data_IF_866418114864
#
_entry.id   IF_866418114864
#
_cell.length_a   1.000
_cell.length_b   1.000
_cell.length_c   1.000
_cell.angle_alpha   90.00
_cell.angle_beta   90.00
_cell.angle_gamma   90.00
#
_symmetry.space_group_name_H-M   'P 1'
#
loop_
_entity.id
_entity.type
_entity.pdbx_description
1 polymer ?
#
# COMPACT_ATOMS: atom_id res chain seq x y z
N UNK A 1 -16.46 14.80 22.86
CA UNK A 1 -15.40 13.75 22.72
C UNK A 1 -16.30 12.85 21.61
N UNK A 2 -15.15 12.58 20.76
CA UNK A 2 -15.48 11.60 19.73
C UNK A 2 -15.62 10.46 19.71
N UNK A 3 -16.64 9.70 19.15
CA UNK A 3 -16.92 7.85 19.28
C UNK A 3 -16.00 7.42 18.74
N UNK A 4 -14.90 6.38 19.46
CA UNK A 4 -14.19 5.83 18.11
C UNK A 4 -14.74 5.01 17.10
N UNK A 5 -14.64 5.13 16.02
CA UNK A 5 -15.56 4.41 14.94
C UNK A 5 -15.40 2.62 15.32
N UNK A 6 -16.11 1.89 15.16
CA UNK A 6 -16.47 0.27 15.69
C UNK A 6 -16.13 0.31 13.85
N UNK A 7 -15.10 -0.08 14.45
CA UNK A 7 -14.85 -1.14 12.46
C UNK A 7 -15.16 -2.44 12.87
N UNK A 8 -16.65 -2.66 11.68
CA UNK A 8 -16.94 -3.67 12.17
C UNK A 8 -15.87 -4.89 11.30
N UNK A 9 -15.73 -5.34 11.49
CA UNK A 9 -14.40 -6.60 11.13
C UNK A 9 -14.98 -7.65 10.15
N UNK A 10 -16.37 -7.52 10.27
CA UNK A 10 -17.00 -9.19 9.72
C UNK A 10 -17.52 -8.55 8.25
N UNK A 11 -17.59 -7.11 7.76
CA UNK A 11 -18.29 -6.47 7.19
C UNK A 11 -17.03 -5.94 5.92
N UNK A 12 -17.35 -7.02 4.72
CA UNK A 12 -15.43 -6.38 3.83
C UNK A 12 -15.77 -5.08 3.64
N UNK A 13 -15.07 -4.57 3.63
CA UNK A 13 -14.87 -3.20 2.54
C UNK A 13 -15.74 -2.78 1.29
N UNK A 14 -15.88 -1.98 1.06
CA UNK A 14 -16.50 -1.49 -0.23
C UNK A 14 -15.46 -2.13 -1.04
N UNK A 15 -14.32 -1.55 -1.35
CA UNK A 15 -13.27 -2.27 -2.13
C UNK A 15 -13.39 -4.02 -2.31
N UNK A 16 -13.03 -4.56 -1.50
CA UNK A 16 -12.91 -5.84 -1.33
C UNK A 16 -14.43 -6.61 -1.65
N UNK A 17 -15.42 -6.07 -1.31
CA UNK A 17 -16.85 -6.29 -1.78
C UNK A 17 -16.98 -6.31 -3.79
N UNK A 18 -16.06 -4.89 -4.32
CA UNK A 18 -15.88 -5.09 -5.51
C UNK A 18 -15.07 -6.21 -6.47
N UNK A 19 -13.59 -6.14 -5.49
CA UNK A 19 -12.84 -7.45 -6.09
C UNK A 19 -13.33 -8.85 -5.92
N UNK A 20 -14.30 -8.93 -4.95
CA UNK A 20 -15.02 -10.59 -4.52
C UNK A 20 -16.23 -10.35 -5.78
N UNK A 21 -16.76 -8.94 -5.94
CA UNK A 21 -17.72 -9.18 -7.21
C UNK A 21 -17.34 -10.07 -8.51
N UNK A 22 -16.13 -8.67 -8.82
CA UNK A 22 -15.17 -8.97 -10.51
C UNK A 22 -14.91 -10.44 -10.16
N UNK A 23 -14.19 -11.18 -9.08
CA UNK A 23 -13.76 -12.44 -9.01
C UNK A 23 -15.08 -13.33 -9.51
N UNK A 24 -16.11 -13.18 -9.27
CA UNK A 24 -17.44 -14.35 -9.01
C UNK A 24 -17.60 -13.80 -10.64
N UNK A 25 -17.73 -12.15 -11.17
CA UNK A 25 -18.32 -12.15 -12.49
C UNK A 25 -16.79 -13.03 -13.48
N UNK A 26 -15.98 -13.01 -13.18
CA UNK A 26 -14.53 -13.66 -14.00
C UNK A 26 -15.13 -15.16 -14.22
N UNK A 27 -15.42 -15.90 -12.95
CA UNK A 27 -15.95 -17.29 -13.39
C UNK A 27 -17.19 -17.47 -14.09
N UNK A 28 -18.12 -16.65 -13.93
CA UNK A 28 -19.30 -16.49 -14.71
C UNK A 28 -19.12 -16.39 -15.90
N UNK A 29 -18.07 -15.74 -16.37
CA UNK A 29 -17.55 -15.42 -17.92
C UNK A 29 -17.10 -16.21 -18.24
N UNK A 30 -16.15 -17.30 -18.03
CA UNK A 30 -15.24 -18.70 -17.94
C UNK A 30 -16.46 -19.93 -18.02
N UNK A 31 -17.58 -19.74 -17.31
CA UNK A 31 -18.56 -20.91 -17.34
C UNK A 31 -19.82 -20.57 -18.48
N UNK A 32 -19.71 -19.20 -18.97
CA UNK A 32 -20.12 -18.77 -20.46
C UNK A 32 -19.46 -19.19 -21.16
N UNK A 33 -18.47 -18.98 -21.27
CA UNK A 33 -17.23 -19.16 -22.65
C UNK A 33 -16.91 -20.76 -23.17
N UNK A 34 -17.27 -21.86 -21.66
CA UNK A 34 -17.14 -23.15 -21.41
C UNK A 34 -18.60 -24.10 -22.19
N UNK A 35 -19.72 -22.84 -22.39
CA UNK A 35 -20.96 -23.74 -23.05
C UNK A 35 -21.12 -24.07 -24.47
N UNK A 36 -21.29 -24.98 -24.64
CA UNK A 36 -21.40 -25.51 -25.77
C UNK A 36 -22.82 -24.75 -26.60
N UNK A 37 -23.86 -23.88 -25.72
CA UNK A 37 -24.50 -23.41 -26.27
C UNK A 37 -24.72 -21.67 -25.26
N UNK A 38 -23.52 -21.28 -25.95
CA UNK A 38 -22.79 -20.11 -25.52
C UNK A 38 -23.42 -18.75 -25.87
N UNK A 39 -24.14 -17.94 -25.41
CA UNK A 39 -25.08 -16.69 -25.48
C UNK A 39 -24.18 -15.52 -25.88
N UNK A 40 -24.09 -15.17 -26.60
CA UNK A 40 -22.51 -14.19 -27.24
C UNK A 40 -23.28 -12.82 -26.56
N UNK A 41 -24.68 -12.71 -26.25
CA UNK A 41 -25.17 -11.14 -25.76
C UNK A 41 -24.49 -11.37 -24.28
N UNK A 42 -25.04 -12.67 -23.69
CA UNK A 42 -24.35 -12.50 -22.00
C UNK A 42 -22.94 -12.35 -22.11
N UNK A 43 -22.04 -12.25 -22.54
CA UNK A 43 -20.54 -12.58 -22.78
C UNK A 43 -20.29 -10.93 -22.99
N UNK A 44 -20.94 -10.28 -23.79
CA UNK A 44 -20.40 -8.93 -24.16
C UNK A 44 -20.96 -8.16 -22.82
N UNK A 45 -22.35 -8.37 -22.43
CA UNK A 45 -22.89 -7.63 -21.57
C UNK A 45 -21.48 -8.16 -19.86
N UNK A 46 -21.18 -9.07 -19.74
CA UNK A 46 -20.35 -9.85 -19.01
C UNK A 46 -18.94 -8.84 -19.04
N UNK A 47 -18.62 -8.56 -20.41
CA UNK A 47 -17.16 -8.27 -20.53
C UNK A 47 -17.52 -7.14 -20.36
N UNK A 48 -17.99 -6.48 -20.73
CA UNK A 48 -18.05 -4.96 -20.26
C UNK A 48 -18.67 -4.95 -18.96
N UNK A 49 -19.09 -5.63 -18.03
CA UNK A 49 -19.52 -5.20 -16.65
C UNK A 49 -18.40 -5.24 -16.08
N UNK A 50 -17.55 -6.45 -15.77
CA UNK A 50 -16.13 -6.60 -15.76
C UNK A 50 -15.18 -5.81 -16.17
N UNK A 51 -15.17 -5.32 -17.48
CA UNK A 51 -13.91 -3.72 -17.37
C UNK A 51 -13.96 -2.86 -16.82
N UNK A 52 -15.56 -2.30 -16.76
CA UNK A 52 -16.21 -1.40 -16.00
C UNK A 52 -15.59 -1.23 -14.62
N UNK A 53 -15.86 -2.55 -13.90
CA UNK A 53 -15.73 -2.60 -12.98
C UNK A 53 -14.03 -2.77 -12.14
N UNK A 54 -13.21 -3.37 -13.27
CA UNK A 54 -11.82 -3.69 -13.09
C UNK A 54 -11.10 -1.82 -13.20
N UNK A 55 -11.65 -1.27 -14.16
CA UNK A 55 -11.56 0.47 -14.71
C UNK A 55 -11.93 0.89 -13.13
N UNK A 56 -13.27 0.80 -12.24
CA UNK A 56 -13.14 1.84 -11.02
C UNK A 56 -12.02 1.44 -10.46
N UNK A 57 -12.12 0.06 -10.32
CA UNK A 57 -11.08 -0.30 -8.89
C UNK A 57 -9.58 0.19 -8.98
N UNK A 58 -9.05 0.44 -10.27
CA UNK A 58 -8.15 0.55 -10.67
C UNK A 58 -7.90 2.34 -10.82
N UNK A 59 -8.88 3.09 -10.97
CA UNK A 59 -8.86 4.33 -11.04
C UNK A 59 -8.81 5.28 -9.63
N UNK A 60 -9.78 4.19 -8.42
CA UNK A 60 -9.92 4.29 -7.07
C UNK A 60 -8.09 3.93 -6.38
N UNK A 61 -6.93 2.78 -6.92
CA UNK A 61 -6.33 2.51 -6.46
C UNK A 61 -5.33 3.56 -6.69
N UNK A 62 -5.38 4.66 -8.24
CA UNK A 62 -4.11 5.28 -8.22
C UNK A 62 -4.50 6.19 -7.80
N UNK A 63 -6.22 6.36 -7.92
CA UNK A 63 -6.16 8.21 -6.61
C UNK A 63 -5.59 8.04 -5.54
N UNK A 64 -5.93 6.63 -4.79
CA UNK A 64 -5.11 6.96 -3.16
C UNK A 64 -3.73 6.95 -3.25
N UNK A 65 -3.06 6.33 -4.42
CA UNK A 65 -1.55 6.20 -4.48
C UNK A 65 -1.25 7.80 -4.69
N UNK A 66 -1.41 8.29 -5.77
CA UNK A 66 -1.51 9.40 -5.74
C UNK A 66 -1.54 10.65 -5.36
N UNK A 67 -3.02 10.25 -3.69
CA UNK A 67 -2.74 11.19 -2.73
C UNK A 67 -1.77 10.72 -1.47
N UNK A 68 -1.51 9.56 -1.35
CA UNK A 68 -0.68 9.31 -0.38
C UNK A 68 0.93 9.67 -0.54
N UNK A 69 0.96 9.72 -1.84
CA UNK A 69 2.54 10.54 -2.73
C UNK A 69 2.26 11.70 -2.53
N UNK A 70 1.11 12.34 -2.64
CA UNK A 70 1.05 13.89 -1.92
C UNK A 70 1.13 14.22 -0.28
N UNK A 71 0.75 13.07 0.04
CA UNK A 71 0.98 13.69 2.05
C UNK A 71 2.63 13.02 2.08
N UNK A 72 3.09 12.22 1.24
CA UNK A 72 4.71 12.00 1.80
C UNK A 72 5.41 12.96 1.25
N UNK A 73 5.11 13.43 0.39
CA UNK A 73 6.28 14.47 0.09
C UNK A 73 5.73 15.79 0.68
N UNK A 74 4.54 16.08 1.42
CA UNK A 74 4.75 17.43 2.64
C UNK A 74 5.22 16.93 3.65
N UNK A 75 4.78 15.42 4.56
CA UNK A 75 5.78 15.16 5.34
C UNK A 75 7.25 15.14 4.99
N UNK A 76 8.14 15.15 3.79
CA UNK A 76 9.32 15.13 3.45
C UNK A 76 9.68 16.69 3.33
N UNK A 77 8.67 17.89 3.08
CA UNK A 77 9.10 19.07 3.16
C UNK A 77 9.16 19.87 4.28
N UNK A 78 8.31 19.26 5.30
CA UNK A 78 8.19 19.96 6.51
C UNK A 78 9.19 19.16 7.07
N UNK A 79 10.17 18.06 7.05
CA UNK A 79 10.99 17.90 8.02
C UNK A 79 12.41 19.05 7.25
N UNK A 80 12.15 19.31 5.82
CA UNK A 80 13.61 20.02 5.27
C UNK A 80 13.06 21.86 5.45
N UNK A 81 11.80 21.90 5.86
CA UNK A 81 11.42 23.28 6.34
C UNK A 81 12.47 24.16 7.38
N UNK A 82 13.43 23.88 8.37
CA UNK A 82 14.15 23.38 9.48
C UNK A 82 15.98 23.97 8.88
N UNK A 83 15.79 23.63 7.30
CA UNK A 83 17.28 23.71 7.46
C UNK A 83 17.15 24.27 5.73
N UNK A 84 17.51 25.84 5.38
CA UNK A 84 17.60 26.21 4.09
C UNK A 84 18.18 25.68 3.10
N UNK A 85 17.56 25.65 2.20
CA UNK A 85 18.04 26.20 0.78
C UNK A 85 17.15 25.41 0.11
N UNK A 86 16.55 25.51 -1.06
CA UNK A 86 15.69 25.47 -2.35
C UNK A 86 17.02 24.73 -3.44
N UNK A 87 16.70 23.32 -3.86
CA UNK A 87 17.00 23.16 -5.22
C UNK A 87 15.99 21.96 -5.79
N UNK A 88 15.26 22.19 -6.41
CA UNK A 88 14.27 21.50 -7.78
C UNK A 88 14.97 20.31 -8.26
N UNK A 89 14.96 19.33 -7.59
CA UNK A 89 15.43 17.32 -7.79
C UNK A 89 14.28 16.79 -8.54
N UNK A 90 14.40 17.30 -9.69
CA UNK A 90 13.77 16.03 -11.24
C UNK A 90 13.96 14.70 -10.73
N UNK A 91 12.82 13.72 -10.35
CA UNK A 91 12.88 12.35 -10.27
C UNK A 91 13.60 11.80 -11.30
N UNK A 92 14.63 11.61 -11.35
CA UNK A 92 15.61 10.60 -12.37
C UNK A 92 15.59 9.66 -11.73
N UNK A 93 15.54 8.22 -11.97
CA UNK A 93 16.05 6.91 -11.63
C UNK A 93 17.34 6.45 -11.28
N UNK A 94 17.72 6.45 -10.10
CA UNK A 94 19.04 5.56 -10.00
C UNK A 94 18.82 5.58 -8.40
N UNK A 95 19.49 4.32 -8.17
CA UNK A 95 19.26 3.47 -6.88
C UNK A 95 20.78 3.71 -6.53
N UNK A 96 21.25 4.84 -6.20
CA UNK A 96 21.79 4.62 -4.60
C UNK A 96 21.42 4.78 -3.58
N UNK A 97 21.22 3.64 -2.99
CA UNK A 97 20.58 3.05 -1.58
C UNK A 97 22.17 3.10 -0.40
N UNK A 98 22.60 4.52 -0.34
CA UNK A 98 23.21 5.37 0.84
C UNK A 98 22.37 6.25 2.44
N UNK A 99 21.92 5.36 2.73
CA UNK A 99 21.62 6.66 3.78
C UNK A 99 20.91 7.09 3.95
N UNK A 100 19.65 7.25 3.53
CA UNK A 100 18.47 8.31 3.37
C UNK A 100 17.85 8.46 5.14
N UNK A 101 18.81 7.04 5.81
CA UNK A 101 17.61 7.23 7.08
C UNK A 101 18.83 7.53 8.36
N UNK A 102 19.69 7.81 8.01
CA UNK A 102 20.38 8.81 8.93
C UNK A 102 20.05 10.13 9.46
N UNK A 103 19.04 10.38 9.57
CA UNK A 103 18.58 11.80 10.30
C UNK A 103 18.77 11.19 11.42
N UNK A 104 18.59 12.44 12.83
CA UNK A 104 19.29 12.16 14.16
C UNK A 104 18.11 11.43 14.88
N UNK A 105 18.69 10.02 14.67
CA UNK A 105 17.92 8.59 15.61
C UNK A 105 17.81 9.46 16.85
N UNK A 106 16.26 9.58 17.37
CA UNK A 106 15.67 10.15 18.52
C UNK A 106 16.87 9.92 19.64
N UNK A 107 16.98 10.87 20.04
CA UNK A 107 18.50 10.72 21.26
C UNK A 107 17.92 10.02 22.24
N UNK A 108 16.26 9.37 22.40
CA UNK A 108 16.06 8.33 23.30
C UNK A 108 15.95 6.81 22.60
N UNK A 109 16.31 6.49 21.32
CA UNK A 109 16.71 5.59 20.63
C UNK A 109 18.09 5.00 20.68
N UNK A 110 19.18 6.22 21.13
CA UNK A 110 20.65 5.38 20.94
C UNK A 110 20.45 5.21 22.32
N UNK A 111 19.74 5.45 23.32
CA UNK A 111 20.07 4.66 24.53
C UNK A 111 19.68 3.39 24.09
N UNK A 112 18.39 2.80 24.07
CA UNK A 112 17.89 1.38 23.23
C UNK A 112 19.40 0.96 22.06
N UNK A 113 20.30 1.57 21.47
CA UNK A 113 20.88 0.72 20.68
C UNK A 113 22.03 0.75 21.40
N UNK A 114 22.36 1.44 22.03
CA UNK A 114 23.78 1.69 23.72
C UNK A 114 23.11 0.03 24.38
N UNK A 115 21.97 0.12 24.42
CA UNK A 115 21.36 -1.59 25.12
C UNK A 115 21.56 -2.40 24.50
N UNK A 116 21.57 -2.62 23.18
CA UNK A 116 21.00 -3.56 22.49
C UNK A 116 22.47 -4.12 21.96
N UNK A 117 24.22 -3.18 21.86
CA UNK A 117 25.31 -3.61 22.17
C UNK A 117 25.75 -4.45 23.02
N UNK A 118 25.44 -3.28 24.45
CA UNK A 118 25.44 -4.13 25.49
C UNK A 118 25.13 -5.83 25.93
N UNK A 119 23.99 -5.78 25.35
CA UNK A 119 23.05 -7.19 25.33
C UNK A 119 24.26 -8.22 24.45
N UNK A 120 24.73 -8.08 23.35
CA UNK A 120 25.34 -8.70 22.34
C UNK A 120 26.72 -9.11 23.05
N UNK A 121 27.33 -8.08 24.08
CA UNK A 121 28.36 -8.15 25.18
C UNK A 121 28.22 -9.90 26.13
N UNK A 122 27.42 -9.93 26.18
CA UNK A 122 26.43 -10.61 27.07
C UNK A 122 26.73 -12.33 26.56
N UNK A 123 27.15 -12.64 25.79
CA UNK A 123 27.46 -14.37 25.09
C UNK A 123 27.31 -15.15 26.34
N UNK A 124 26.28 -15.33 26.63
CA UNK A 124 25.48 -16.57 27.32
C UNK A 124 26.16 -17.80 26.89
N UNK A 125 26.61 -18.65 27.63
CA UNK A 125 27.49 -19.94 27.83
C UNK A 125 26.14 -20.81 26.83
N UNK A 126 26.10 -21.36 26.20
CA UNK A 126 25.06 -22.46 25.33
C UNK A 126 26.06 -23.76 26.26
N UNK A 127 25.37 -23.79 27.17
CA UNK A 127 25.61 -25.14 27.84
C UNK A 127 24.81 -26.17 26.96
N UNK A 128 24.99 -27.35 26.14
CA UNK A 128 24.69 -28.56 25.59
C UNK A 128 24.99 -30.14 25.69
#
# INVERSE_FOLDING_TARGET
MLRPREIDVDQPSKTEQLSNWIKKVRCKKLMCRRNRKRNLRIEAVLSYALYKAEYELRSKQLSRISQWRKLKSKFLQTSRSDNHNCESLNYSETCQESNLWHEPVCQELSSLNDFMLKLSEIKAPLQR
#
